data_IF_232642578848
#
_entry.id   IF_232642578848
#
_cell.length_a   1.000
_cell.length_b   1.000
_cell.length_c   1.000
_cell.angle_alpha   90.00
_cell.angle_beta   90.00
_cell.angle_gamma   90.00
#
_symmetry.space_group_name_H-M   'P 1'
#
loop_
_entity.id
_entity.type
_entity.pdbx_description
1 polymer ?
#
# COMPACT_ATOMS: atom_id res chain seq x y z
N UNK A 1 31.76 -33.29 -51.13
CA UNK A 1 31.73 -35.33 -50.51
C UNK A 1 32.16 -35.22 -49.37
N UNK A 2 30.85 -35.56 -48.84
CA UNK A 2 30.09 -36.42 -48.75
C UNK A 2 28.39 -36.17 -47.91
N UNK A 3 27.23 -36.04 -49.02
CA UNK A 3 25.80 -36.14 -48.19
C UNK A 3 25.36 -37.32 -47.18
N UNK A 4 25.00 -36.95 -46.22
CA UNK A 4 23.40 -37.82 -45.53
C UNK A 4 23.14 -37.08 -44.50
N UNK A 5 21.98 -36.85 -44.59
CA UNK A 5 20.64 -36.60 -44.28
C UNK A 5 20.19 -37.65 -43.19
N UNK A 6 20.23 -37.82 -42.08
CA UNK A 6 19.08 -38.79 -41.12
C UNK A 6 18.62 -38.51 -40.20
N UNK A 7 17.17 -37.86 -40.98
CA UNK A 7 15.70 -38.41 -39.92
C UNK A 7 15.78 -37.82 -38.53
N UNK A 8 14.38 -37.20 -38.57
CA UNK A 8 13.32 -36.46 -37.72
C UNK A 8 13.04 -38.10 -37.03
N UNK A 9 13.36 -38.13 -35.59
CA UNK A 9 11.93 -38.73 -34.78
C UNK A 9 11.05 -37.60 -34.17
N UNK A 10 10.15 -37.23 -34.68
CA UNK A 10 9.03 -36.79 -33.66
C UNK A 10 9.02 -37.60 -32.56
N UNK A 11 9.25 -36.66 -31.36
CA UNK A 11 8.76 -37.78 -29.65
C UNK A 11 7.59 -37.15 -29.81
N UNK A 12 6.75 -37.39 -29.80
CA UNK A 12 5.23 -37.16 -29.35
C UNK A 12 4.97 -36.67 -28.06
N UNK A 13 4.17 -35.53 -27.19
CA UNK A 13 4.28 -35.39 -26.11
C UNK A 13 3.03 -36.21 -25.67
N UNK A 14 3.27 -37.24 -24.58
CA UNK A 14 2.04 -37.54 -24.38
C UNK A 14 1.13 -36.21 -23.32
N UNK A 15 -0.19 -36.71 -23.83
CA UNK A 15 -1.40 -35.97 -22.94
C UNK A 15 -1.72 -36.42 -21.42
N UNK A 16 -1.20 -35.64 -20.51
CA UNK A 16 -1.09 -35.79 -18.92
C UNK A 16 -0.23 -35.41 -17.84
N UNK A 17 0.53 -34.36 -18.33
CA UNK A 17 1.05 -33.87 -17.34
C UNK A 17 0.65 -31.85 -17.04
N UNK A 18 -0.72 -31.41 -17.94
CA UNK A 18 -1.47 -30.20 -17.27
C UNK A 18 -2.32 -30.20 -16.43
N UNK A 19 -2.20 -31.04 -15.28
CA UNK A 19 -3.14 -31.01 -13.92
C UNK A 19 -2.11 -31.08 -12.32
N UNK A 20 -1.12 -30.59 -12.74
CA UNK A 20 -0.67 -30.58 -11.08
C UNK A 20 -0.71 -28.87 -11.11
N UNK A 21 -2.23 -28.49 -10.33
CA UNK A 21 -2.46 -27.27 -9.75
C UNK A 21 -1.76 -27.18 -8.42
N UNK A 22 -1.62 -25.77 -8.47
CA UNK A 22 -1.59 -25.53 -6.45
C UNK A 22 -2.10 -26.28 -5.88
N UNK A 23 -1.77 -27.26 -5.49
CA UNK A 23 -2.84 -28.25 -4.22
C UNK A 23 -3.14 -27.07 -2.88
N UNK A 24 -4.40 -28.17 -2.37
CA UNK A 24 -4.88 -26.89 -1.46
C UNK A 24 -4.10 -26.16 -0.72
N UNK A 25 -4.79 -24.86 -0.79
CA UNK A 25 -3.74 -23.96 0.75
C UNK A 25 -4.10 -24.98 1.73
N UNK A 26 -3.38 -25.23 2.20
CA UNK A 26 -3.11 -25.59 4.04
C UNK A 26 -3.80 -24.76 4.37
N UNK A 27 -5.23 -24.14 4.70
CA UNK A 27 -5.57 -23.88 5.52
C UNK A 27 -4.70 -23.86 7.07
N UNK A 28 -4.02 -22.58 7.59
CA UNK A 28 -3.30 -23.02 8.51
C UNK A 28 -4.10 -23.31 9.94
N UNK A 29 -3.77 -24.32 10.26
CA UNK A 29 -4.39 -24.40 11.54
C UNK A 29 -4.52 -23.53 12.56
N UNK A 30 -5.56 -23.70 13.65
CA UNK A 30 -6.17 -23.49 14.53
C UNK A 30 -5.36 -23.20 15.08
N UNK A 31 -4.49 -21.67 15.41
CA UNK A 31 -4.28 -21.06 16.51
C UNK A 31 -5.38 -20.93 17.75
N UNK A 32 -5.23 -22.75 18.78
CA UNK A 32 -6.20 -22.58 19.92
C UNK A 32 -5.18 -22.02 20.51
N UNK A 33 -4.71 -20.45 20.49
CA UNK A 33 -3.90 -19.52 21.76
C UNK A 33 -5.32 -18.74 22.49
N UNK A 34 -5.97 -19.08 23.48
CA UNK A 34 -7.01 -18.29 24.18
C UNK A 34 -6.93 -16.98 24.10
N UNK A 35 -6.72 -16.15 22.99
CA UNK A 35 -6.38 -14.59 22.95
C UNK A 35 -7.16 -14.01 23.96
N UNK A 36 -6.63 -13.79 25.18
CA UNK A 36 -7.83 -12.46 25.85
C UNK A 36 -7.98 -11.51 24.92
N UNK A 37 -9.86 -11.37 25.20
CA UNK A 37 -10.56 -10.48 24.34
C UNK A 37 -9.94 -8.87 24.71
N UNK A 38 -9.23 -8.16 23.22
CA UNK A 38 -9.27 -6.73 23.07
C UNK A 38 -10.11 -5.82 23.90
N UNK A 39 -10.12 -5.27 25.42
CA UNK A 39 -11.34 -4.20 26.06
C UNK A 39 -11.03 -3.15 25.19
N UNK A 40 -12.57 -2.91 24.76
CA UNK A 40 -12.63 -1.47 23.79
C UNK A 40 -13.18 -0.45 24.14
N UNK A 41 -13.15 0.53 24.62
CA UNK A 41 -13.82 1.82 24.85
C UNK A 41 -14.50 2.49 23.68
N UNK A 42 -15.75 3.17 23.61
CA UNK A 42 -16.04 3.87 22.68
C UNK A 42 -16.56 4.63 23.29
N UNK A 43 -16.56 5.63 22.98
CA UNK A 43 -16.51 7.39 23.25
C UNK A 43 -16.74 8.26 21.66
N UNK A 44 -18.15 8.02 21.58
CA UNK A 44 -18.63 8.32 20.08
C UNK A 44 -19.96 9.10 20.46
N UNK A 45 -19.76 10.24 19.88
CA UNK A 45 -20.82 11.16 19.80
C UNK A 45 -22.23 10.90 19.89
N UNK A 46 -22.03 10.41 17.88
CA UNK A 46 -23.62 9.95 17.37
C UNK A 46 -23.86 8.73 17.89
N UNK A 47 -25.39 8.71 18.60
CA UNK A 47 -25.67 7.27 19.01
C UNK A 47 -25.74 6.43 17.85
N UNK A 48 -25.85 6.79 16.43
CA UNK A 48 -26.09 5.58 15.50
C UNK A 48 -25.41 5.08 14.93
N UNK A 49 -23.63 6.21 14.90
CA UNK A 49 -22.28 5.22 15.03
C UNK A 49 -22.00 4.13 16.10
N UNK A 50 -22.07 4.54 17.19
CA UNK A 50 -22.16 3.96 18.95
C UNK A 50 -22.88 3.14 18.89
N UNK A 51 -23.88 2.70 18.18
CA UNK A 51 -24.41 1.43 18.39
C UNK A 51 -23.83 0.21 16.80
N UNK A 52 -23.70 1.04 16.24
CA UNK A 52 -23.50 -0.02 14.82
C UNK A 52 -21.62 -0.39 15.60
N UNK A 53 -21.26 0.56 15.93
CA UNK A 53 -19.86 0.09 16.53
C UNK A 53 -19.99 -0.95 17.87
N UNK A 54 -20.71 -0.90 18.35
CA UNK A 54 -21.03 -1.72 19.90
C UNK A 54 -21.26 -2.54 19.08
N UNK A 55 -22.28 -3.31 18.04
CA UNK A 55 -22.66 -4.56 17.22
C UNK A 55 -21.40 -4.59 16.62
N UNK A 56 -20.64 -4.20 15.89
CA UNK A 56 -19.08 -4.67 15.41
C UNK A 56 -17.99 -5.22 16.82
N UNK A 57 -17.93 -4.58 17.47
CA UNK A 57 -17.23 -5.24 18.69
C UNK A 57 -17.71 -6.42 19.59
N UNK A 58 -19.22 -6.39 19.47
CA UNK A 58 -20.16 -7.43 20.52
C UNK A 58 -19.68 -8.71 19.46
N UNK A 59 -19.79 -8.71 18.15
CA UNK A 59 -20.08 -9.66 17.27
C UNK A 59 -18.66 -10.50 16.76
N UNK A 60 -17.26 -9.74 17.33
CA UNK A 60 -16.08 -9.60 16.73
C UNK A 60 -15.52 -10.40 17.61
N UNK A 61 -14.59 -11.82 17.32
CA UNK A 61 -14.19 -12.76 18.09
C UNK A 61 -12.86 -12.38 18.15
N UNK A 62 -12.14 -12.07 19.69
CA UNK A 62 -11.27 -11.06 20.59
C UNK A 62 -11.42 -9.93 20.68
N UNK A 63 -12.68 -9.32 20.68
CA UNK A 63 -12.77 -8.47 20.93
C UNK A 63 -13.97 -7.68 22.19
N UNK A 64 -13.90 -7.38 22.73
CA UNK A 64 -14.72 -7.14 24.35
C UNK A 64 -15.35 -5.37 24.47
N UNK A 65 -16.36 -5.14 24.91
CA UNK A 65 -16.82 -3.87 25.26
C UNK A 65 -16.12 -4.08 26.49
N UNK A 66 -15.32 -2.22 26.72
CA UNK A 66 -14.71 -2.53 28.07
C UNK A 66 -15.95 -1.24 28.63
N UNK A 67 -16.45 -1.84 30.06
CA UNK A 67 -17.02 -1.28 31.14
C UNK A 67 -16.48 -0.10 31.69
N UNK A 68 -17.85 0.75 31.53
CA UNK A 68 -17.37 2.77 31.84
C UNK A 68 -16.40 2.66 33.18
N UNK A 69 -15.28 3.48 33.31
CA UNK A 69 -14.62 3.66 34.05
C UNK A 69 -13.28 2.15 34.32
N UNK A 70 -13.33 0.90 33.33
CA UNK A 70 -12.32 -0.01 32.98
C UNK A 70 -11.50 0.20 32.13
N UNK A 71 -9.97 0.32 32.54
CA UNK A 71 -8.85 0.19 31.94
C UNK A 71 -9.33 -0.40 30.49
N UNK A 72 -9.68 -0.39 28.93
CA UNK A 72 -8.99 -0.34 27.79
C UNK A 72 -8.00 -0.50 27.27
N UNK A 73 -8.10 -1.78 26.62
CA UNK A 73 -6.98 -1.99 25.56
C UNK A 73 -6.97 -0.79 24.50
N UNK A 74 -8.23 -0.36 23.70
CA UNK A 74 -8.03 0.99 23.09
C UNK A 74 -9.49 1.84 23.24
N UNK A 75 -8.92 2.77 22.76
CA UNK A 75 -10.28 3.63 22.41
C UNK A 75 -10.43 3.99 21.50
N UNK A 76 -11.90 3.80 21.00
CA UNK A 76 -12.79 4.13 19.60
C UNK A 76 -13.59 5.94 19.63
N UNK A 77 -13.10 6.77 19.30
CA UNK A 77 -13.82 8.15 19.24
C UNK A 77 -13.79 8.37 17.86
N UNK A 78 -15.25 9.97 17.84
CA UNK A 78 -15.41 10.15 16.46
C UNK A 78 -14.78 11.48 16.73
N UNK A 79 -13.76 12.31 17.54
CA UNK A 79 -13.40 13.33 17.97
C UNK A 79 -11.50 12.79 18.30
N UNK A 80 -10.55 13.94 18.59
CA UNK A 80 -9.13 13.88 19.07
C UNK A 80 -9.25 14.44 20.60
N UNK A 81 -9.21 13.41 21.37
CA UNK A 81 -9.69 13.84 22.79
C UNK A 81 -8.35 14.93 23.66
N UNK A 82 -8.28 15.44 24.61
CA UNK A 82 -6.70 16.00 25.21
C UNK A 82 -5.89 14.98 25.78
N UNK A 83 -4.88 14.26 25.76
CA UNK A 83 -4.70 13.27 26.45
C UNK A 83 -4.65 14.08 28.06
N UNK A 84 -5.45 14.00 28.84
CA UNK A 84 -5.26 14.36 30.29
C UNK A 84 -4.35 14.33 30.66
N UNK A 85 -3.23 15.22 31.26
CA UNK A 85 -2.21 15.05 31.74
C UNK A 85 -2.10 14.65 32.86
N UNK A 86 -1.06 13.63 32.94
CA UNK A 86 -1.17 12.33 34.34
C UNK A 86 -0.84 10.70 34.57
N UNK A 87 0.21 10.47 34.82
CA UNK A 87 1.18 9.57 35.01
C UNK A 87 0.94 8.25 34.40
N UNK A 88 -0.58 7.96 33.12
CA UNK A 88 -0.43 6.64 32.83
C UNK A 88 -0.43 6.95 31.18
N UNK A 89 -0.09 7.02 29.97
CA UNK A 89 -0.37 6.69 29.19
C UNK A 89 -1.14 5.84 28.70
N UNK A 90 -2.68 6.96 28.75
CA UNK A 90 -4.15 6.60 28.28
C UNK A 90 -3.77 5.54 27.25
N UNK A 91 -5.24 4.72 27.17
CA UNK A 91 -5.45 4.10 26.10
C UNK A 91 -5.42 4.21 24.41
N UNK A 92 -4.23 3.66 23.79
CA UNK A 92 -4.01 3.89 22.45
C UNK A 92 -5.31 4.40 21.70
N UNK A 93 -5.76 5.52 20.83
CA UNK A 93 -6.53 6.07 20.57
C UNK A 93 -6.82 5.64 18.63
N UNK A 94 -8.47 5.19 18.77
CA UNK A 94 -8.38 5.17 17.51
C UNK A 94 -9.47 5.84 16.84
N UNK A 95 -9.54 7.30 16.23
CA UNK A 95 -10.14 7.77 15.66
C UNK A 95 -11.19 8.11 14.01
N UNK A 96 -12.23 7.93 14.52
CA UNK A 96 -13.26 8.12 13.59
C UNK A 96 -13.56 9.19 12.39
N UNK A 97 -12.76 9.45 11.90
CA UNK A 97 -13.16 11.00 10.99
C UNK A 97 -13.69 10.76 9.82
N UNK A 98 -14.47 11.89 9.06
CA UNK A 98 -14.75 11.85 7.96
C UNK A 98 -14.27 12.19 6.75
N UNK A 99 -12.90 13.61 7.00
CA UNK A 99 -12.32 13.85 6.20
C UNK A 99 -11.06 13.91 6.18
N UNK A 100 -10.63 14.00 5.06
CA UNK A 100 -8.82 13.89 4.65
C UNK A 100 -8.14 14.69 5.55
N UNK A 101 -8.72 15.89 6.17
CA UNK A 101 -7.83 16.77 6.93
C UNK A 101 -8.10 16.84 8.15
N UNK A 102 -9.40 16.24 8.86
CA UNK A 102 -9.49 15.60 9.92
C UNK A 102 -8.47 14.09 10.39
N UNK A 103 -8.52 13.93 9.32
CA UNK A 103 -7.81 12.89 9.63
C UNK A 103 -6.19 12.98 9.65
N UNK A 104 -5.76 14.56 8.84
CA UNK A 104 -4.59 14.58 9.08
C UNK A 104 -4.55 15.14 10.26
N UNK A 105 -5.43 16.06 10.80
CA UNK A 105 -4.74 16.65 12.25
C UNK A 105 -5.19 15.79 13.11
N UNK A 106 -6.15 14.27 13.02
CA UNK A 106 -5.70 13.42 14.60
C UNK A 106 -4.55 12.75 14.37
N UNK A 107 -4.03 12.54 13.15
CA UNK A 107 -1.94 12.03 13.12
C UNK A 107 -1.48 13.02 13.77
N UNK A 108 -1.44 14.34 13.20
CA UNK A 108 -0.05 15.12 13.96
C UNK A 108 -0.78 15.26 15.28
N UNK A 109 -2.22 14.67 15.81
CA UNK A 109 -1.96 15.03 17.91
C UNK A 109 -1.24 13.44 18.13
N UNK A 110 -0.49 12.74 17.42
CA UNK A 110 0.00 11.16 17.96
C UNK A 110 -1.33 10.06 18.44
N UNK A 111 -1.97 10.04 17.55
CA UNK A 111 -3.14 8.67 18.04
C UNK A 111 -2.67 7.81 16.96
N UNK A 112 -3.17 6.43 18.08
CA UNK A 112 -2.98 5.39 17.67
C UNK A 112 -3.52 4.82 16.20
N UNK A 113 -4.51 5.62 15.69
CA UNK A 113 -4.83 5.14 14.17
C UNK A 113 -5.98 6.41 13.70
N UNK A 114 -5.96 6.04 12.77
CA UNK A 114 -7.26 6.96 11.96
C UNK A 114 -7.94 6.00 10.99
N UNK A 115 -9.27 6.51 10.95
CA UNK A 115 -10.39 5.13 10.10
C UNK A 115 -11.62 6.64 9.47
N UNK A 116 -11.99 6.11 8.30
CA UNK A 116 -13.37 6.74 8.12
C UNK A 116 -14.25 6.04 8.78
N UNK A 117 -15.50 6.78 9.33
CA UNK A 117 -16.49 6.33 9.88
C UNK A 117 -17.12 5.04 9.23
N UNK A 118 -17.71 5.29 7.76
CA UNK A 118 -17.55 4.38 7.03
C UNK A 118 -17.06 2.95 7.07
N UNK A 119 -15.91 2.69 7.62
CA UNK A 119 -14.63 1.55 7.49
C UNK A 119 -15.62 0.22 7.46
N UNK A 120 -15.52 -0.75 7.07
CA UNK A 120 -15.64 -2.19 6.75
C UNK A 120 -15.47 -2.81 8.05
N UNK A 121 -16.31 -3.70 8.46
CA UNK A 121 -16.56 -4.60 9.67
C UNK A 121 -14.74 -5.12 9.89
N UNK A 122 -14.26 -5.64 8.64
CA UNK A 122 -12.72 -6.43 9.05
C UNK A 122 -11.89 -5.66 9.12
N UNK A 123 -12.01 -4.09 8.58
CA UNK A 123 -11.09 -3.54 8.82
C UNK A 123 -11.04 -2.45 9.86
N UNK A 124 -12.69 -1.99 10.79
CA UNK A 124 -12.49 -1.56 12.29
C UNK A 124 -12.02 -2.95 13.07
N UNK A 125 -12.40 -4.08 12.96
CA UNK A 125 -11.99 -4.75 14.02
C UNK A 125 -10.27 -5.35 13.87
N UNK A 126 -9.96 -4.55 12.66
CA UNK A 126 -8.20 -5.64 12.63
C UNK A 126 -7.36 -4.32 12.91
N UNK A 127 -8.16 -2.86 13.18
CA UNK A 127 -7.32 -1.36 13.27
C UNK A 127 -7.53 -1.46 15.30
N UNK A 128 -8.75 -2.14 15.45
CA UNK A 128 -8.81 -1.96 16.73
C UNK A 128 -7.55 -2.70 17.73
N UNK A 129 -7.70 -4.27 17.40
CA UNK A 129 -6.32 -5.08 17.26
C UNK A 129 -4.92 -4.16 17.13
N UNK A 130 -4.62 -3.46 16.11
CA UNK A 130 -3.95 -3.43 15.78
C UNK A 130 -2.66 -1.84 16.63
N UNK A 131 -3.82 -1.25 17.10
CA UNK A 131 -4.01 -0.18 17.81
C UNK A 131 -3.70 -0.45 19.61
N UNK A 132 -4.55 -1.70 19.87
CA UNK A 132 -4.49 -2.49 21.23
C UNK A 132 -3.12 -3.02 21.37
N UNK A 133 -2.34 -3.25 20.29
CA UNK A 133 -0.95 -3.60 20.66
C UNK A 133 0.42 -2.40 20.07
N UNK A 134 -0.08 -1.04 19.81
CA UNK A 134 0.68 -0.42 20.03
C UNK A 134 1.01 0.08 18.46
N UNK A 135 0.73 -0.69 17.50
CA UNK A 135 1.01 -0.18 15.85
C UNK A 135 0.09 1.17 15.56
N UNK A 136 0.40 1.58 14.49
CA UNK A 136 0.00 3.19 13.71
C UNK A 136 -0.95 3.04 12.62
N UNK A 137 -2.09 2.91 12.55
CA UNK A 137 -3.63 2.39 11.41
C UNK A 137 -3.42 3.96 11.06
N UNK A 138 -3.37 3.58 10.01
CA UNK A 138 -3.69 4.40 8.42
C UNK A 138 -4.39 4.00 7.44
N UNK A 139 -6.12 4.53 7.50
CA UNK A 139 -6.51 4.07 5.67
C UNK A 139 -5.35 4.58 4.85
N UNK A 140 -5.42 3.44 4.24
CA UNK A 140 -4.18 3.25 2.81
C UNK A 140 -5.00 4.69 2.33
N UNK A 141 -4.11 5.68 1.83
CA UNK A 141 -4.20 6.27 0.87
C UNK A 141 -4.47 5.88 -0.41
N UNK A 142 -5.06 5.75 -1.34
CA UNK A 142 -5.20 4.44 -2.50
C UNK A 142 -3.56 4.89 -3.31
N UNK A 143 -2.39 4.29 -2.69
CA UNK A 143 -1.57 3.39 -3.43
C UNK A 143 -2.35 3.13 -4.45
N UNK A 144 -2.03 3.23 -5.65
CA UNK A 144 -1.77 2.21 -6.79
C UNK A 144 -1.21 0.76 -6.00
N UNK A 145 -2.12 -0.43 -5.95
CA UNK A 145 -1.71 -1.69 -6.06
C UNK A 145 -1.24 -1.81 -7.45
N UNK A 146 -0.37 -1.97 -7.17
CA UNK A 146 0.14 -2.16 -9.12
C UNK A 146 -0.55 -3.61 -8.69
N UNK A 147 -1.84 -3.81 -9.87
CA UNK A 147 -2.39 -4.94 -10.18
C UNK A 147 -1.68 -6.02 -10.25
N UNK A 148 -1.88 -7.52 -9.11
CA UNK A 148 -1.31 -8.02 -9.42
C UNK A 148 -1.33 -8.75 -11.14
N UNK A 149 -0.54 -9.23 -11.93
CA UNK A 149 -0.37 -9.30 -13.08
C UNK A 149 -1.70 -10.51 -12.97
N UNK A 150 -2.65 -10.12 -13.35
CA UNK A 150 -3.95 -11.28 -13.80
C UNK A 150 -4.20 -10.61 -15.41
N UNK A 151 -4.39 -11.83 -16.44
CA UNK A 151 -4.60 -11.22 -17.27
C UNK A 151 -5.69 -10.29 -18.10
N UNK A 152 -5.18 -9.34 -18.62
CA UNK A 152 -5.94 -8.49 -19.16
C UNK A 152 -7.73 -7.81 -18.94
N UNK A 153 -7.58 -6.73 -18.40
CA UNK A 153 -8.93 -5.97 -18.73
C UNK A 153 -8.89 -4.64 -18.52
N UNK A 154 -9.07 -3.76 -19.61
CA UNK A 154 -8.77 -2.48 -19.62
C UNK A 154 -9.62 -1.31 -18.60
N UNK A 155 -8.78 -0.35 -18.10
CA UNK A 155 -10.17 0.46 -17.70
C UNK A 155 -8.72 1.90 -17.72
N UNK A 156 -9.23 3.29 -18.32
CA UNK A 156 -8.26 3.73 -18.65
C UNK A 156 -8.26 5.29 -17.76
N UNK A 157 -6.81 4.94 -16.81
CA UNK A 157 -6.25 6.23 -16.84
C UNK A 157 -5.36 6.80 -18.24
N UNK A 158 -5.85 8.10 -17.85
CA UNK A 158 -4.71 8.92 -19.58
C UNK A 158 -3.18 8.29 -19.15
N UNK A 159 -3.20 7.56 -20.29
CA UNK A 159 -1.85 7.23 -20.47
C UNK A 159 -0.11 8.11 -20.72
N UNK A 160 0.00 8.37 -19.13
CA UNK A 160 1.76 9.49 -19.23
C UNK A 160 2.40 8.63 -20.37
N UNK A 161 2.78 8.72 -21.38
CA UNK A 161 3.39 8.27 -22.35
C UNK A 161 4.57 7.78 -21.89
N UNK A 162 4.29 6.07 -21.72
CA UNK A 162 5.37 5.05 -21.59
C UNK A 162 6.88 5.71 -22.29
N UNK A 163 7.60 5.85 -20.86
CA UNK A 163 8.93 6.26 -21.51
C UNK A 163 9.66 4.82 -21.89
N UNK A 164 10.22 5.42 -23.22
CA UNK A 164 11.13 3.83 -23.78
C UNK A 164 12.07 3.21 -23.07
N UNK A 165 12.54 2.18 -23.34
CA UNK A 165 13.72 1.24 -22.33
C UNK A 165 14.66 2.49 -22.47
N UNK A 166 14.77 3.16 -23.29
CA UNK A 166 16.43 4.16 -23.45
C UNK A 166 16.06 5.11 -22.36
N UNK A 167 14.74 6.02 -22.67
CA UNK A 167 14.32 6.69 -22.01
C UNK A 167 14.64 6.33 -20.03
N UNK A 168 14.25 5.56 -20.06
CA UNK A 168 14.02 4.94 -18.49
C UNK A 168 15.10 5.10 -18.21
N UNK A 169 16.33 4.00 -18.87
CA UNK A 169 18.09 4.24 -18.38
C UNK A 169 18.35 5.93 -18.11
N UNK A 170 18.08 6.71 -19.18
CA UNK A 170 18.16 8.21 -18.93
C UNK A 170 17.83 8.74 -17.81
N UNK A 171 16.02 8.47 -17.36
CA UNK A 171 15.94 8.88 -16.14
C UNK A 171 16.79 8.10 -14.93
N UNK A 172 17.10 6.83 -14.79
CA UNK A 172 17.55 6.51 -13.67
C UNK A 172 18.62 6.95 -13.80
N UNK A 173 19.69 7.83 -14.84
CA UNK A 173 20.91 8.10 -14.50
C UNK A 173 20.95 9.52 -14.06
N UNK A 174 19.70 10.23 -14.39
CA UNK A 174 19.54 11.70 -13.82
C UNK A 174 19.25 11.51 -12.57
N UNK A 175 18.05 10.47 -11.65
CA UNK A 175 17.88 9.95 -10.44
C UNK A 175 19.34 10.02 -9.71
N UNK A 176 20.33 9.36 -10.08
CA UNK A 176 21.97 9.10 -9.86
C UNK A 176 22.76 10.35 -9.60
N UNK A 177 21.83 11.78 -10.07
CA UNK A 177 22.57 12.84 -10.09
C UNK A 177 23.56 13.14 -11.35
N UNK A 178 23.17 12.38 -12.36
CA UNK A 178 24.41 12.33 -13.70
C UNK A 178 24.10 13.60 -14.56
N UNK A 179 25.06 14.10 -15.05
CA UNK A 179 25.14 14.78 -15.75
C UNK A 179 24.95 14.42 -17.51
N UNK A 180 24.71 15.41 -18.38
CA UNK A 180 24.27 14.96 -19.77
C UNK A 180 25.64 14.52 -20.34
N UNK A 181 27.16 14.97 -20.07
CA UNK A 181 27.86 14.26 -20.60
C UNK A 181 28.51 13.00 -20.06
N UNK A 182 27.85 12.99 -18.55
CA UNK A 182 27.98 10.94 -17.64
C UNK A 182 27.08 10.41 -18.78
N UNK A 183 25.87 10.71 -18.76
CA UNK A 183 24.58 9.96 -19.41
C UNK A 183 25.39 9.76 -20.87
N UNK A 184 25.98 10.76 -21.68
CA UNK A 184 26.69 10.61 -22.96
C UNK A 184 27.34 9.41 -22.91
N UNK A 185 28.56 9.11 -21.93
CA UNK A 185 29.03 8.44 -22.02
C UNK A 185 29.12 6.70 -22.00
N UNK A 186 27.69 7.17 -20.43
CA UNK A 186 27.28 5.84 -19.94
C UNK A 186 26.50 4.82 -21.15
N UNK A 187 25.84 5.59 -21.97
CA UNK A 187 24.79 5.67 -22.61
C UNK A 187 25.44 4.72 -24.16
N UNK A 188 26.81 5.61 -24.07
CA UNK A 188 27.23 5.43 -25.40
C UNK A 188 26.73 6.24 -26.79
N UNK A 189 26.36 7.72 -26.15
CA UNK A 189 25.26 8.56 -27.23
C UNK A 189 26.31 9.70 -27.39
N UNK A 190 26.08 10.26 -28.59
CA UNK A 190 26.89 11.82 -28.55
C UNK A 190 25.83 12.90 -27.36
N UNK A 191 26.94 13.82 -27.18
CA UNK A 191 26.55 14.73 -26.06
C UNK A 191 25.12 15.31 -26.52
N UNK A 192 24.97 15.46 -27.90
CA UNK A 192 23.77 16.33 -28.42
C UNK A 192 22.38 14.97 -28.58
N UNK A 193 22.47 14.04 -28.70
CA UNK A 193 21.51 12.80 -28.30
C UNK A 193 21.18 12.63 -26.83
N UNK A 194 22.29 13.08 -25.93
CA UNK A 194 21.96 12.64 -24.89
C UNK A 194 21.04 13.62 -24.22
N UNK A 195 21.15 15.01 -25.00
CA UNK A 195 20.41 16.11 -24.10
C UNK A 195 18.91 16.07 -25.06
N UNK A 196 18.70 15.59 -26.26
CA UNK A 196 17.46 15.28 -27.28
C UNK A 196 16.47 13.87 -25.83
N UNK A 197 17.24 12.81 -25.72
CA UNK A 197 17.09 11.72 -24.87
C UNK A 197 16.41 12.43 -23.47
N UNK A 198 17.16 13.24 -22.90
CA UNK A 198 16.81 13.89 -21.63
C UNK A 198 15.28 15.25 -21.92
N UNK A 199 15.32 16.04 -22.95
CA UNK A 199 14.30 16.59 -23.45
C UNK A 199 13.22 15.95 -23.36
N UNK A 200 13.20 14.36 -24.13
CA UNK A 200 12.07 14.16 -24.38
C UNK A 200 11.58 13.14 -23.31
N UNK A 201 12.37 12.89 -22.11
CA UNK A 201 11.95 12.52 -20.48
C UNK A 201 11.48 13.57 -20.07
N UNK A 202 11.86 15.02 -20.21
CA UNK A 202 11.18 15.87 -19.34
C UNK A 202 9.91 16.16 -19.97
N UNK A 203 9.83 16.18 -21.33
CA UNK A 203 8.36 16.42 -21.90
C UNK A 203 7.03 15.46 -21.87
N UNK A 204 8.04 14.23 -21.66
CA UNK A 204 7.06 12.83 -21.32
C UNK A 204 6.10 13.12 -20.16
N UNK A 205 7.43 13.14 -19.30
CA UNK A 205 6.91 13.63 -17.19
C UNK A 205 5.81 14.67 -17.98
N UNK A 206 5.81 15.56 -18.49
CA UNK A 206 5.41 16.71 -17.71
C UNK A 206 6.24 17.66 -17.35
N UNK A 207 7.59 17.90 -16.56
CA UNK A 207 8.21 18.13 -15.93
C UNK A 207 8.68 19.21 -16.40
N UNK A 208 8.87 20.43 -15.48
CA UNK A 208 9.88 21.93 -15.67
C UNK A 208 11.43 21.75 -15.32
N UNK A 209 11.66 20.92 -14.65
CA UNK A 209 13.20 20.72 -14.58
C UNK A 209 13.59 19.02 -14.36
N UNK A 210 15.14 19.02 -13.96
CA UNK A 210 15.64 17.99 -14.22
C UNK A 210 15.25 16.98 -12.62
N UNK A 211 14.94 18.38 -11.50
CA UNK A 211 14.65 17.59 -10.10
C UNK A 211 13.02 17.13 -10.40
N UNK A 212 12.44 17.95 -11.04
CA UNK A 212 10.69 17.30 -10.92
C UNK A 212 10.46 16.49 -11.97
N UNK A 213 11.94 16.25 -12.88
CA UNK A 213 11.37 14.64 -13.66
C UNK A 213 11.94 13.87 -12.83
N UNK A 214 12.85 13.70 -12.09
CA UNK A 214 13.05 12.67 -10.96
C UNK A 214 11.97 12.75 -9.90
N UNK A 215 11.73 13.49 -9.43
CA UNK A 215 10.46 13.53 -8.35
C UNK A 215 9.17 12.63 -8.91
N UNK A 216 8.84 13.08 -10.58
CA UNK A 216 7.37 12.39 -11.07
C UNK A 216 7.94 11.31 -11.36
N UNK A 217 9.23 10.59 -11.75
CA UNK A 217 9.71 9.25 -11.49
C UNK A 217 9.61 8.26 -10.84
N UNK A 218 9.80 8.99 -9.25
CA UNK A 218 9.93 8.12 -7.97
C UNK A 218 8.34 8.05 -7.83
N UNK A 219 7.64 8.89 -8.10
CA UNK A 219 5.72 8.78 -7.80
C UNK A 219 5.72 7.88 -8.68
N UNK A 220 5.98 7.26 -10.39
CA UNK A 220 5.53 6.93 -11.06
C UNK A 220 6.00 5.44 -10.72
N UNK A 221 7.22 4.85 -10.01
CA UNK A 221 7.47 3.67 -9.33
C UNK A 221 8.60 3.48 -10.86
N UNK A 222 9.05 4.43 -11.61
CA UNK A 222 10.05 4.64 -12.69
C UNK A 222 11.31 4.42 -12.19
N UNK A 223 11.66 4.62 -11.63
CA UNK A 223 13.34 4.96 -10.81
C UNK A 223 13.14 4.26 -9.17
N UNK A 224 13.65 4.09 -8.52
CA UNK A 224 14.00 3.83 -7.36
C UNK A 224 15.26 4.59 -6.41
N UNK A 225 15.19 5.31 -5.43
CA UNK A 225 16.31 6.09 -4.73
C UNK A 225 17.19 4.26 -3.98
#
# INVERSE_FOLDING_TARGET
MNLAVAAMRHRAMRPGDAERGPGPVRTADRCDGAVRPVAVALRIADPALRARLAGIVDAAPGLAPAPEGAAAAALVTDRVLPREGGGAAGPPMLVLAKDAAARARALHAGVGGVLPPDAGEAQLVAAIVAVAHGLVVRPASPRPVPPRPEPAAAGAAEPVPALTPREREVLALLAAGAANKVIARRLGLSFHTAKAHVASVLAKLGASSRADAVARGIRAGLVLL
#
